data_IF_212927235372
#
_entry.id   IF_212927235372
#
_cell.length_a   1.000
_cell.length_b   1.000
_cell.length_c   1.000
_cell.angle_alpha   90.00
_cell.angle_beta   90.00
_cell.angle_gamma   90.00
#
_symmetry.space_group_name_H-M   'P 1'
#
loop_
_entity.id
_entity.type
_entity.pdbx_description
1 polymer ?
#
# COMPACT_ATOMS: atom_id res chain seq x y z
N UNK A 1 38.62 12.62 -10.94
CA UNK A 1 37.19 11.78 -10.90
C UNK A 1 36.14 13.11 -10.34
N UNK A 2 35.96 14.24 -10.85
CA UNK A 2 35.16 15.07 -9.98
C UNK A 2 33.22 14.60 -9.93
N UNK A 3 33.13 14.23 -8.44
CA UNK A 3 31.80 13.89 -8.04
C UNK A 3 30.65 15.35 -8.49
N UNK A 4 29.98 14.85 -9.58
CA UNK A 4 28.75 16.17 -9.41
C UNK A 4 27.89 16.41 -8.41
N UNK A 5 28.01 17.07 -8.24
CA UNK A 5 27.08 17.99 -6.92
C UNK A 5 25.98 18.23 -7.56
N UNK A 6 24.56 17.96 -7.29
CA UNK A 6 23.30 17.99 -8.08
C UNK A 6 22.36 18.10 -6.80
N UNK A 7 22.62 19.63 -6.01
CA UNK A 7 22.09 19.40 -5.22
C UNK A 7 20.66 20.81 -5.74
N UNK A 8 19.97 20.42 -6.79
CA UNK A 8 19.11 20.91 -7.79
C UNK A 8 17.69 19.78 -7.53
N UNK A 9 17.26 19.57 -6.29
CA UNK A 9 16.37 18.51 -6.23
C UNK A 9 15.24 19.20 -7.43
N UNK A 10 15.11 18.71 -8.49
CA UNK A 10 14.07 19.20 -9.33
C UNK A 10 13.22 18.74 -8.93
N UNK A 11 11.61 19.43 -9.20
CA UNK A 11 10.50 19.21 -8.80
C UNK A 11 9.66 18.64 -10.05
N UNK A 12 9.80 17.48 -10.55
CA UNK A 12 8.66 17.08 -11.53
C UNK A 12 7.04 16.38 -10.91
N UNK A 13 6.32 16.73 -12.02
CA UNK A 13 4.85 15.79 -12.00
C UNK A 13 5.43 14.71 -12.41
N UNK A 14 3.68 13.93 -11.79
CA UNK A 14 3.72 12.62 -11.81
C UNK A 14 3.58 11.86 -13.59
N UNK A 15 3.68 13.09 -14.60
CA UNK A 15 3.73 12.67 -16.00
C UNK A 15 4.88 12.76 -16.23
N UNK A 16 6.13 13.51 -15.47
CA UNK A 16 7.46 13.98 -16.39
C UNK A 16 8.01 12.78 -15.44
N UNK A 17 8.18 12.13 -14.37
CA UNK A 17 8.48 11.14 -13.49
C UNK A 17 8.29 10.06 -13.71
N UNK A 18 6.90 9.41 -14.24
CA UNK A 18 6.72 8.24 -15.12
C UNK A 18 7.76 8.73 -16.24
N UNK A 19 7.52 9.54 -17.45
CA UNK A 19 8.65 9.64 -18.83
C UNK A 19 10.31 9.15 -18.40
N UNK A 20 10.67 9.91 -17.38
CA UNK A 20 12.09 9.90 -16.73
C UNK A 20 12.12 8.19 -16.35
N UNK A 21 11.17 7.40 -15.47
CA UNK A 21 11.22 6.18 -15.02
C UNK A 21 11.05 5.00 -16.15
N UNK A 22 10.31 5.11 -16.82
CA UNK A 22 9.84 4.49 -17.78
C UNK A 22 8.54 3.64 -16.97
N UNK A 23 7.83 4.43 -15.99
CA UNK A 23 6.87 3.81 -15.30
C UNK A 23 5.85 4.59 -15.84
N UNK A 24 4.23 3.71 -15.49
CA UNK A 24 3.00 4.46 -15.96
C UNK A 24 2.61 5.73 -15.00
N UNK A 25 2.17 6.30 -15.27
CA UNK A 25 1.88 7.43 -14.40
C UNK A 25 0.68 6.96 -13.71
N UNK A 26 0.07 5.83 -13.35
CA UNK A 26 -0.46 5.32 -12.90
C UNK A 26 0.24 4.48 -11.14
N UNK A 27 1.17 4.10 -11.98
CA UNK A 27 2.29 3.31 -10.77
C UNK A 27 2.91 4.94 -10.09
N UNK A 28 3.07 5.50 -10.42
CA UNK A 28 3.81 6.65 -9.66
C UNK A 28 2.60 6.99 -8.96
N UNK A 29 1.50 7.21 -8.64
CA UNK A 29 0.22 7.79 -8.35
C UNK A 29 -0.36 6.53 -6.76
N UNK A 30 -0.05 5.18 -7.55
CA UNK A 30 0.27 3.95 -6.46
C UNK A 30 1.16 3.81 -5.56
N UNK A 31 2.64 4.47 -5.64
CA UNK A 31 3.27 4.19 -4.96
C UNK A 31 3.30 5.36 -4.15
N UNK A 32 3.10 6.66 -4.43
CA UNK A 32 2.45 7.86 -3.73
C UNK A 32 1.47 7.15 -2.60
N UNK A 33 0.53 6.99 -3.20
CA UNK A 33 -0.53 6.66 -2.11
C UNK A 33 -0.24 5.94 -1.03
N UNK A 34 0.87 4.57 -1.57
CA UNK A 34 1.15 3.21 -0.65
C UNK A 34 2.18 3.95 0.10
N UNK A 35 2.58 5.23 -0.17
CA UNK A 35 3.63 6.32 0.48
C UNK A 35 5.03 5.40 0.40
N UNK A 36 5.51 5.21 -0.37
CA UNK A 36 6.45 4.75 -0.86
C UNK A 36 7.58 5.70 -1.46
N UNK A 37 7.37 6.26 -1.97
CA UNK A 37 8.14 7.57 -2.50
C UNK A 37 8.14 8.53 -1.66
N UNK A 38 8.91 10.16 -1.78
CA UNK A 38 8.86 11.10 -1.05
C UNK A 38 7.71 12.00 -2.66
N UNK A 39 7.05 12.72 -1.86
CA UNK A 39 6.37 13.93 -2.22
C UNK A 39 6.31 15.05 -1.77
N UNK A 40 6.07 16.02 -2.40
CA UNK A 40 5.52 17.78 -1.61
C UNK A 40 4.50 18.35 -2.64
N UNK A 41 3.74 18.53 -1.73
CA UNK A 41 2.33 19.52 -2.20
C UNK A 41 2.54 21.11 -1.93
N UNK A 42 3.45 21.85 -2.51
CA UNK A 42 3.32 23.29 -2.26
C UNK A 42 2.49 24.05 -1.96
N UNK A 43 0.79 23.64 -2.55
CA UNK A 43 -0.29 24.26 -2.76
C UNK A 43 -1.08 23.96 -1.29
N UNK A 44 0.03 22.99 -0.69
CA UNK A 44 -1.30 22.36 0.97
C UNK A 44 -2.72 21.65 0.46
N UNK A 45 -3.28 21.28 1.37
CA UNK A 45 -4.31 20.29 0.75
C UNK A 45 -5.28 20.62 -0.49
N UNK A 46 -5.14 19.66 -1.01
CA UNK A 46 -5.60 19.84 -2.63
C UNK A 46 -4.51 20.77 -3.35
N UNK A 47 -3.58 21.19 -3.24
CA UNK A 47 -2.77 21.90 -4.06
C UNK A 47 -1.81 20.33 -4.69
N UNK A 48 -1.22 20.99 -5.86
CA UNK A 48 -0.51 20.33 -7.29
C UNK A 48 0.42 19.14 -6.67
N UNK A 49 0.83 18.24 -6.83
CA UNK A 49 1.46 16.58 -6.09
C UNK A 49 2.75 17.27 -7.30
N UNK A 50 3.95 17.18 -6.77
CA UNK A 50 5.15 17.09 -7.60
C UNK A 50 6.40 16.21 -6.65
N UNK A 51 6.88 15.69 -7.30
CA UNK A 51 7.84 14.29 -6.80
C UNK A 51 9.07 15.23 -7.33
N UNK A 52 10.36 14.66 -6.00
CA UNK A 52 11.56 14.91 -6.11
C UNK A 52 12.33 13.93 -8.00
N UNK A 53 12.95 14.31 -8.39
CA UNK A 53 13.84 13.32 -9.41
C UNK A 53 14.03 12.24 -9.43
N UNK A 54 14.71 12.14 -8.02
CA UNK A 54 14.97 11.23 -6.97
C UNK A 54 14.27 9.98 -6.44
N UNK A 55 13.21 10.84 -6.68
CA UNK A 55 12.65 10.04 -5.50
C UNK A 55 11.96 8.39 -5.93
N UNK A 56 12.43 7.69 -6.96
CA UNK A 56 12.64 6.65 -7.32
C UNK A 56 13.42 6.12 -6.47
N UNK A 57 14.39 6.49 -6.48
CA UNK A 57 15.88 5.94 -5.69
C UNK A 57 15.78 6.18 -4.22
N UNK A 58 14.92 7.16 -3.75
CA UNK A 58 15.00 7.30 -2.67
C UNK A 58 13.28 6.63 -1.86
N UNK A 59 12.71 5.35 -2.98
CA UNK A 59 11.71 4.51 -2.33
C UNK A 59 12.48 4.18 -0.91
N UNK A 60 11.66 4.52 -0.03
CA UNK A 60 12.13 4.03 1.17
C UNK A 60 11.70 2.47 1.52
N UNK A 61 12.90 1.55 1.40
CA UNK A 61 12.19 0.42 2.03
C UNK A 61 11.53 0.06 2.78
N UNK A 62 11.82 0.88 3.93
CA UNK A 62 11.54 0.77 5.66
C UNK A 62 9.72 0.52 5.54
N UNK A 63 9.20 0.50 4.33
CA UNK A 63 7.83 0.49 5.08
C UNK A 63 7.32 -1.02 4.32
N UNK A 64 8.21 -2.30 4.48
CA UNK A 64 7.93 -3.32 5.51
C UNK A 64 7.84 -3.55 6.85
N UNK A 65 6.23 -3.22 7.63
CA UNK A 65 6.61 -4.14 8.71
C UNK A 65 6.17 -5.25 7.47
N UNK A 66 7.81 -6.66 8.27
CA UNK A 66 7.15 -7.92 8.18
C UNK A 66 6.22 -7.43 9.58
N UNK A 67 4.95 -7.34 9.50
CA UNK A 67 3.61 -7.62 10.55
C UNK A 67 4.21 -9.28 10.47
N UNK A 68 4.23 -10.03 11.47
CA UNK A 68 4.16 -11.29 11.19
C UNK A 68 2.79 -10.87 11.14
N UNK A 69 2.22 -11.71 10.15
CA UNK A 69 0.79 -12.17 9.82
C UNK A 69 0.83 -13.44 10.91
N UNK A 70 0.81 -12.98 12.15
CA UNK A 70 0.03 -14.05 13.03
C UNK A 70 -1.04 -14.25 12.07
N UNK A 71 -1.52 -15.47 11.16
CA UNK A 71 -2.38 -16.23 10.99
C UNK A 71 -2.83 -16.65 12.30
N UNK A 72 -3.14 -15.94 13.49
CA UNK A 72 -4.23 -16.60 14.83
C UNK A 72 -5.60 -16.77 13.83
N UNK A 73 -5.48 -18.26 12.80
CA UNK A 73 -6.24 -18.71 12.78
C UNK A 73 -6.49 -19.13 14.14
N UNK A 74 -7.77 -18.44 14.86
CA UNK A 74 -8.71 -18.80 15.63
C UNK A 74 -9.85 -19.65 14.50
N UNK A 75 -9.51 -20.91 14.69
CA UNK A 75 -10.52 -21.85 13.63
C UNK A 75 -11.90 -22.05 14.34
N UNK A 76 -12.26 -20.49 15.25
CA UNK A 76 -13.24 -20.79 15.87
C UNK A 76 -14.52 -20.29 15.03
N UNK A 77 -15.54 -21.35 14.70
CA UNK A 77 -16.40 -21.31 13.72
C UNK A 77 -17.71 -20.36 14.33
N UNK A 78 -17.39 -19.12 13.61
CA UNK A 78 -19.14 -18.20 14.39
C UNK A 78 -19.99 -18.72 14.76
N UNK A 79 -20.85 -18.69 15.81
CA UNK A 79 -21.65 -19.48 16.00
C UNK A 79 -22.51 -19.43 15.86
N UNK A 80 -23.28 -19.67 14.42
CA UNK A 80 -24.36 -19.40 13.67
C UNK A 80 -25.37 -20.47 14.13
N UNK A 81 -26.51 -20.24 14.08
CA UNK A 81 -27.91 -20.75 14.49
C UNK A 81 -27.62 -22.15 13.90
N UNK A 82 -27.69 -23.13 14.23
CA UNK A 82 -27.92 -24.31 13.93
C UNK A 82 -29.30 -24.63 13.45
N UNK A 83 -29.39 -25.30 12.23
CA UNK A 83 -30.51 -25.61 11.51
C UNK A 83 -31.35 -26.63 12.20
N UNK A 84 -32.77 -26.48 12.31
CA UNK A 84 -33.84 -26.91 13.21
C UNK A 84 -33.50 -28.89 12.86
N UNK A 85 -33.16 -28.82 11.87
CA UNK A 85 -33.42 -30.89 10.98
C UNK A 85 -31.97 -30.95 11.74
N UNK A 86 -31.52 -30.83 12.57
CA UNK A 86 -30.44 -31.37 13.65
C UNK A 86 -30.68 -31.55 14.81
N UNK A 87 -32.17 -31.24 15.31
CA UNK A 87 -32.32 -32.15 16.61
C UNK A 87 -33.47 -33.29 16.08
N UNK A 88 -32.44 -34.14 15.80
CA UNK A 88 -32.98 -35.74 15.88
C UNK A 88 -33.14 -35.98 17.22
N UNK A 89 -33.69 -36.03 17.94
CA UNK A 89 -34.19 -36.71 19.12
C UNK A 89 -34.88 -37.40 18.59
N UNK A 90 -34.38 -38.73 18.01
CA UNK A 90 -35.26 -39.61 18.22
C UNK A 90 -34.78 -40.60 19.19
N UNK A 91 -36.20 -40.36 20.16
CA UNK A 91 -36.32 -41.43 21.01
C UNK A 91 -37.27 -42.49 20.70
N UNK A 92 -37.09 -43.68 20.66
CA UNK A 92 -37.67 -45.16 20.49
C UNK A 92 -38.02 -45.30 21.59
N UNK A 93 -38.88 -45.41 21.92
CA UNK A 93 -39.12 -46.70 22.60
C UNK A 93 -40.66 -46.88 22.89
N UNK A 94 -40.10 -48.76 22.87
CA UNK A 94 -41.15 -49.85 23.05
C UNK A 94 -42.49 -49.25 23.16
#
# INVERSE_FOLDING_TARGET
>A
MMAKSKDRTSYLTAKELARLSGFSVATIWRLKRDEKIPFVQPGGKHGKVVFPEDALERANPSTNPIAPVLNDKSDEPLPGRRPDWMSSDGEEAH
#
